data_IF_480186354299
#
_entry.id   IF_480186354299
#
_cell.length_a   1.000
_cell.length_b   1.000
_cell.length_c   1.000
_cell.angle_alpha   90.00
_cell.angle_beta   90.00
_cell.angle_gamma   90.00
#
_symmetry.space_group_name_H-M   'P 1'
#
loop_
_entity.id
_entity.type
_entity.pdbx_description
1 polymer ?
#
# COMPACT_ATOMS: atom_id res chain seq x y z
N UNK A 1 19.44 11.30 5.00
CA UNK A 1 18.83 10.66 6.54
C UNK A 1 17.62 9.49 5.55
N UNK A 2 17.78 8.08 6.15
CA UNK A 2 17.18 7.20 5.75
C UNK A 2 15.91 7.53 6.28
N UNK A 3 14.44 7.47 6.04
CA UNK A 3 13.55 7.65 6.69
C UNK A 3 12.92 6.82 7.61
N UNK A 4 12.51 7.18 8.50
CA UNK A 4 11.92 6.75 10.03
C UNK A 4 10.69 5.50 9.81
N UNK A 5 10.80 4.44 10.45
CA UNK A 5 9.70 3.36 10.27
C UNK A 5 8.15 4.64 10.70
N UNK A 6 8.27 5.61 11.18
CA UNK A 6 6.80 6.29 11.02
C UNK A 6 6.76 6.54 9.70
N UNK A 7 8.02 7.76 9.35
CA UNK A 7 7.47 7.86 8.06
C UNK A 7 6.81 6.90 7.09
N UNK A 8 7.66 5.78 7.22
CA UNK A 8 7.31 4.48 6.16
C UNK A 8 6.16 4.02 6.71
N UNK A 9 5.40 4.01 7.57
CA UNK A 9 4.00 3.63 8.30
C UNK A 9 2.77 4.54 7.39
N UNK A 10 3.48 5.78 7.60
CA UNK A 10 2.41 7.09 7.41
C UNK A 10 2.25 6.95 5.69
N UNK A 11 3.52 6.59 5.40
CA UNK A 11 3.26 6.08 3.76
C UNK A 11 3.00 4.92 3.16
N UNK A 12 2.56 4.08 3.81
CA UNK A 12 1.78 2.75 3.95
C UNK A 12 0.34 3.27 4.18
N UNK A 13 -0.10 4.11 5.00
CA UNK A 13 -1.12 4.59 5.27
C UNK A 13 -1.79 5.02 4.26
N UNK A 14 -0.68 6.31 3.65
CA UNK A 14 -1.46 6.95 2.67
C UNK A 14 -2.15 6.57 1.22
N UNK A 15 -1.25 5.61 1.03
CA UNK A 15 -1.42 4.47 -0.50
C UNK A 15 -2.52 3.41 0.09
N UNK A 16 -2.71 2.61 0.78
CA UNK A 16 -3.75 1.83 1.27
C UNK A 16 -4.75 2.81 1.67
N UNK A 17 -5.18 3.84 2.09
CA UNK A 17 -5.84 4.90 1.96
C UNK A 17 -6.61 5.14 0.69
N UNK A 18 -5.44 5.85 -0.55
CA UNK A 18 -6.18 6.09 -1.68
C UNK A 18 -6.12 5.07 -2.88
N UNK A 19 -5.91 4.03 -2.34
CA UNK A 19 -6.21 2.22 -3.10
C UNK A 19 -7.51 2.32 -3.02
N UNK A 20 -8.10 2.53 -1.72
CA UNK A 20 -9.18 2.21 -1.31
C UNK A 20 -10.30 3.22 -1.29
N UNK A 21 -9.84 4.15 -1.26
CA UNK A 21 -10.79 5.83 -1.55
C UNK A 21 -11.21 5.66 -3.25
N UNK A 22 -10.24 4.77 -4.14
CA UNK A 22 -10.46 5.36 -5.34
C UNK A 22 -11.27 3.87 -5.87
N UNK A 23 -11.09 2.44 -5.26
CA UNK A 23 -11.50 1.61 -5.44
C UNK A 23 -13.68 1.56 -5.18
N UNK A 24 -13.77 2.79 -4.38
CA UNK A 24 -14.99 2.73 -4.04
C UNK A 24 -16.18 3.13 -5.06
N UNK A 25 -15.01 3.93 -6.05
CA UNK A 25 -16.34 4.42 -7.18
C UNK A 25 -16.28 3.79 -8.74
N UNK A 26 -15.26 2.23 -8.47
CA UNK A 26 -14.94 1.46 -9.36
C UNK A 26 -15.56 0.10 -9.59
N UNK A 27 -16.65 -0.19 -10.96
CA UNK A 27 -17.15 -1.47 -11.09
C UNK A 27 -15.59 -2.50 -11.27
N UNK A 28 -15.64 -3.32 -11.21
CA UNK A 28 -15.32 -4.70 -11.55
C UNK A 28 -15.02 -4.77 -12.87
N UNK A 29 -16.06 -4.60 -13.72
CA UNK A 29 -16.04 -4.44 -15.23
C UNK A 29 -15.09 -3.34 -16.17
N UNK A 30 -15.11 -2.45 -15.58
CA UNK A 30 -14.72 -1.04 -16.02
C UNK A 30 -12.96 -1.36 -15.68
N UNK A 31 -12.55 -1.88 -14.07
CA UNK A 31 -11.55 -2.18 -13.86
C UNK A 31 -10.62 -3.47 -14.56
N UNK A 32 -11.36 -4.46 -14.84
CA UNK A 32 -10.45 -5.27 -15.59
C UNK A 32 -10.26 -5.05 -17.26
N UNK A 33 -11.49 -4.39 -17.59
CA UNK A 33 -11.09 -3.50 -18.80
C UNK A 33 -9.97 -2.53 -19.34
N UNK A 34 -9.87 -1.72 -17.74
CA UNK A 34 -8.25 -0.89 -17.72
C UNK A 34 -7.32 -1.31 -17.70
N UNK A 35 -6.10 -1.71 -19.02
CA UNK A 35 -5.12 -2.31 -18.49
C UNK A 35 -3.87 -1.59 -17.86
N UNK A 36 -4.34 0.45 -17.46
CA UNK A 36 -3.30 1.36 -17.53
C UNK A 36 -3.52 1.01 -15.93
N UNK A 37 -5.01 1.18 -15.45
CA UNK A 37 -5.30 1.39 -13.92
C UNK A 37 -4.95 -0.24 -13.25
N UNK A 38 -5.19 -1.41 -13.37
CA UNK A 38 -5.11 -2.12 -13.37
C UNK A 38 -3.35 -2.16 -12.82
N UNK A 39 -2.08 -2.16 -13.91
CA UNK A 39 -0.48 -1.54 -13.58
C UNK A 39 -0.90 -0.38 -12.36
N UNK A 40 -1.37 0.35 -12.79
CA UNK A 40 -1.18 1.55 -11.65
C UNK A 40 -1.51 0.79 -10.21
N UNK A 41 -2.62 -0.09 -9.88
CA UNK A 41 -2.93 -0.79 -8.93
C UNK A 41 -1.44 -1.95 -8.11
N UNK A 42 -1.29 -2.50 -8.96
CA UNK A 42 -0.54 -3.46 -8.76
C UNK A 42 1.18 -2.61 -8.57
N UNK A 43 1.28 -1.52 -9.61
CA UNK A 43 2.74 -0.80 -8.73
C UNK A 43 2.70 0.42 -7.46
N UNK A 44 1.61 0.27 -7.16
CA UNK A 44 0.79 0.64 -5.80
C UNK A 44 1.30 -0.13 -4.40
N UNK A 45 0.75 -1.05 -4.87
CA UNK A 45 0.68 -2.55 -4.14
C UNK A 45 2.66 -2.85 -3.95
N UNK A 46 3.34 -2.81 -5.12
CA UNK A 46 4.34 -3.26 -4.98
C UNK A 46 5.69 -1.85 -3.94
N UNK A 47 5.13 -0.70 -3.90
CA UNK A 47 5.66 0.73 -3.52
C UNK A 47 5.53 0.00 -2.05
N UNK A 48 3.94 -0.55 -1.90
CA UNK A 48 3.85 -0.39 0.03
C UNK A 48 4.59 -1.44 0.33
N UNK A 49 4.28 -2.82 -0.42
CA UNK A 49 5.86 -3.76 -0.39
C UNK A 49 7.11 -3.07 -0.14
N UNK A 50 7.58 -2.37 -0.73
CA UNK A 50 8.67 -1.81 -0.64
C UNK A 50 9.40 -1.02 1.02
N UNK A 51 8.34 -0.76 0.98
CA UNK A 51 7.83 0.56 2.37
C UNK A 51 8.09 -0.64 3.78
N UNK A 52 7.24 -1.69 3.64
CA UNK A 52 7.25 -2.80 4.44
C UNK A 52 8.12 -3.40 4.70
N UNK A 53 9.14 -3.45 3.98
CA UNK A 53 10.82 -3.81 3.82
C UNK A 53 11.64 -3.17 4.56
N UNK A 54 11.33 -2.16 4.88
CA UNK A 54 11.98 -0.82 5.84
C UNK A 54 11.53 -1.07 6.76
N UNK A 55 10.47 -1.76 7.60
CA UNK A 55 10.32 -1.80 8.60
C UNK A 55 10.73 -2.65 9.27
N UNK A 56 10.97 -2.64 10.98
CA UNK A 56 12.43 -3.48 11.16
C UNK A 56 11.81 -4.49 11.46
N UNK A 57 12.21 -5.95 12.09
CA UNK A 57 11.52 -7.17 12.40
C UNK A 57 10.70 -6.92 13.62
N UNK A 58 11.30 -6.19 14.94
CA UNK A 58 10.99 -5.77 15.56
C UNK A 58 9.56 -4.98 15.88
N UNK A 59 9.17 -4.19 15.10
CA UNK A 59 8.44 -3.37 14.91
C UNK A 59 7.36 -4.37 13.98
N UNK A 60 7.45 -4.84 13.09
CA UNK A 60 6.57 -5.97 12.61
C UNK A 60 6.16 -6.96 13.81
N UNK A 61 7.03 -7.65 14.66
CA UNK A 61 6.62 -8.75 15.94
C UNK A 61 5.93 -7.95 16.63
N UNK A 62 5.87 -6.81 17.11
CA UNK A 62 4.96 -5.77 18.24
C UNK A 62 4.08 -5.20 17.54
N UNK A 63 3.65 -5.78 16.52
CA UNK A 63 2.23 -5.41 15.87
C UNK A 63 1.65 -6.29 14.76
N UNK A 64 2.36 -7.59 15.47
CA UNK A 64 1.50 -8.72 14.78
C UNK A 64 0.18 -9.26 14.38
N UNK A 65 -0.21 -8.32 15.53
CA UNK A 65 -1.73 -8.52 15.66
C UNK A 65 -2.88 -7.99 14.67
N UNK A 66 -2.34 -6.92 13.53
CA UNK A 66 -2.82 -6.23 12.85
C UNK A 66 -2.69 -7.14 11.49
N UNK A 67 -3.37 -7.73 11.31
CA UNK A 67 -4.05 -8.55 9.96
C UNK A 67 -4.87 -8.61 9.88
#
# INVERSE_FOLDING_TARGET
MSPSAREYSQHILDKTTNIMTSATSLDKTNFVQDKTLKRAYVRSIEVIGEAVKQLSDGLRQKYNAVE
#
